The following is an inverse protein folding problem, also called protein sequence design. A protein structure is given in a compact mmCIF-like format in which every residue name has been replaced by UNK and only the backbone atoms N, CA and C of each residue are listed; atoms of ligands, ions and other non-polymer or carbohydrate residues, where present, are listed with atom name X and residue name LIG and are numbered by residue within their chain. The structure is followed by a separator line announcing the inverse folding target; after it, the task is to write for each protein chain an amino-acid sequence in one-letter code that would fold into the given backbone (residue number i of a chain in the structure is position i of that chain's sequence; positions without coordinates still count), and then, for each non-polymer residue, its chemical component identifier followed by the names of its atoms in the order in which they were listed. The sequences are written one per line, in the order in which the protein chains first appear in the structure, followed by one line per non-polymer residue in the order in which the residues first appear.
data_IF_862332433966
#
_entry.id   IF_862332433966
#
_cell.length_a   1.000
_cell.length_b   1.000
_cell.length_c   1.000
_cell.angle_alpha   90.00
_cell.angle_beta   90.00
_cell.angle_gamma   90.00
#
_symmetry.space_group_name_H-M   'P 1'
#
loop_
_entity.id
_entity.type
_entity.pdbx_description
1 polymer ?
#
# COMPACT_ATOMS: atom_id res chain seq x y z
N UNK A 1 -6.42 -31.23 -43.61
CA UNK A 1 -5.58 -30.17 -42.50
C UNK A 1 -7.18 -29.67 -42.72
N UNK A 2 -7.97 -29.89 -41.80
CA UNK A 2 -9.16 -29.19 -41.31
C UNK A 2 -8.62 -27.61 -40.71
N UNK A 3 -9.23 -26.37 -41.49
CA UNK A 3 -8.67 -25.31 -39.99
C UNK A 3 -9.88 -25.19 -39.49
N UNK A 4 -9.51 -24.96 -38.33
CA UNK A 4 -10.09 -23.87 -36.82
C UNK A 4 -10.70 -23.05 -37.18
N UNK A 5 -12.25 -23.27 -37.01
CA UNK A 5 -12.72 -21.99 -37.48
C UNK A 5 -12.77 -20.75 -36.50
N UNK A 6 -12.37 -21.36 -35.04
CA UNK A 6 -12.01 -20.37 -34.21
C UNK A 6 -11.14 -19.58 -34.23
N UNK A 7 -10.65 -19.95 -35.15
CA UNK A 7 -8.64 -19.67 -35.53
C UNK A 7 -8.79 -17.42 -35.54
N UNK A 8 -9.81 -16.78 -36.72
CA UNK A 8 -10.17 -15.66 -36.15
C UNK A 8 -10.58 -15.35 -34.93
N UNK A 9 -11.19 -16.21 -34.14
CA UNK A 9 -11.47 -15.74 -32.62
C UNK A 9 -10.56 -15.01 -31.50
N UNK A 10 -9.63 -16.32 -31.67
CA UNK A 10 -8.30 -16.09 -30.85
C UNK A 10 -6.99 -15.19 -31.77
N UNK A 11 -7.24 -15.14 -32.59
CA UNK A 11 -6.18 -13.81 -33.31
C UNK A 11 -6.74 -12.65 -32.96
N UNK A 12 -8.49 -12.61 -33.06
CA UNK A 12 -9.07 -11.21 -32.14
C UNK A 12 -8.98 -11.03 -30.62
N UNK A 13 -8.69 -12.14 -30.04
CA UNK A 13 -8.19 -12.00 -28.88
C UNK A 13 -6.95 -11.25 -28.13
N UNK A 14 -6.32 -11.73 -28.77
CA UNK A 14 -4.35 -11.40 -29.26
C UNK A 14 -4.21 -9.80 -29.55
N UNK A 15 -5.38 -9.54 -30.32
CA UNK A 15 -4.83 -8.02 -31.59
C UNK A 15 -5.86 -7.31 -29.57
N UNK A 16 -4.39 -6.35 -29.27
CA UNK A 16 -4.54 -5.13 -28.33
C UNK A 16 -4.58 -5.62 -26.84
N UNK A 17 -3.70 -6.49 -26.04
CA UNK A 17 -3.36 -6.76 -25.29
C UNK A 17 -1.96 -6.28 -25.60
N UNK A 18 -1.52 -4.96 -25.51
CA UNK A 18 -0.48 -3.63 -25.03
C UNK A 18 -0.17 -4.57 -23.66
N UNK A 19 0.96 -5.10 -23.04
CA UNK A 19 1.46 -5.16 -21.77
C UNK A 19 1.87 -4.11 -21.53
N UNK A 20 1.41 -2.86 -21.15
CA UNK A 20 2.06 -1.88 -21.01
C UNK A 20 1.20 -2.03 -19.36
N UNK A 21 1.77 -2.48 -18.27
CA UNK A 21 2.19 -1.58 -16.91
C UNK A 21 0.86 -1.05 -16.51
N UNK A 22 -0.53 -1.99 -15.79
CA UNK A 22 -1.18 -1.95 -14.37
C UNK A 22 -1.85 -3.15 -14.04
N UNK A 23 -2.09 -3.96 -13.65
CA UNK A 23 -3.24 -4.33 -12.84
C UNK A 23 -3.22 -5.48 -12.03
N UNK A 24 -2.71 -4.73 -9.87
CA UNK A 24 -3.28 -5.73 -9.20
C UNK A 24 -2.95 -7.20 -9.09
N UNK A 25 -2.17 -7.47 -8.53
CA UNK A 25 -1.79 -8.90 -7.75
C UNK A 25 -2.39 -8.74 -6.18
N UNK A 26 -3.98 -8.91 -6.36
CA UNK A 26 -5.06 -9.22 -5.50
C UNK A 26 -5.77 -10.11 -6.28
N UNK A 27 -4.99 -11.56 -5.94
CA UNK A 27 -5.88 -12.61 -5.94
C UNK A 27 -7.70 -12.50 -5.77
N UNK A 28 -8.24 -12.15 -6.64
CA UNK A 28 -9.74 -12.28 -6.59
C UNK A 28 -10.64 -13.17 -7.28
N UNK A 29 -9.73 -14.70 -7.68
CA UNK A 29 -10.79 -15.30 -8.27
C UNK A 29 -10.13 -16.83 -8.05
N UNK A 30 -10.47 -16.96 -6.30
CA UNK A 30 -10.89 -18.64 -5.96
C UNK A 30 -12.37 -19.08 -5.76
N UNK A 31 -12.62 -19.93 -7.38
CA UNK A 31 -14.06 -20.04 -7.22
C UNK A 31 -14.04 -21.35 -6.06
N UNK A 32 -15.24 -21.69 -5.23
CA UNK A 32 -15.32 -22.49 -4.52
C UNK A 32 -16.01 -23.56 -5.19
N UNK A 33 -15.61 -24.80 -5.01
CA UNK A 33 -16.18 -25.68 -5.00
C UNK A 33 -17.69 -26.35 -3.62
N UNK A 34 -18.71 -26.30 -3.87
CA UNK A 34 -19.98 -26.91 -3.57
C UNK A 34 -19.93 -28.10 -3.33
N UNK A 35 -20.58 -29.24 -2.15
CA UNK A 35 -20.85 -30.37 -2.20
C UNK A 35 -19.59 -31.50 -1.97
N UNK A 36 -20.03 -32.76 -0.92
CA UNK A 36 -20.95 -33.05 -0.32
C UNK A 36 -20.57 -34.27 0.97
N UNK A 37 -20.78 -34.77 1.67
CA UNK A 37 -21.09 -35.73 2.59
C UNK A 37 -19.73 -36.13 3.46
N UNK A 38 -20.08 -36.28 5.28
CA UNK A 38 -21.12 -37.45 5.93
C UNK A 38 -21.24 -36.53 6.90
N UNK A 39 -22.42 -36.59 7.31
CA UNK A 39 -22.81 -36.58 8.76
C UNK A 39 -22.41 -37.83 9.39
N UNK A 40 -21.89 -37.54 10.64
CA UNK A 40 -22.01 -38.44 11.91
C UNK A 40 -21.84 -37.89 13.00
N UNK A 41 -23.16 -37.59 13.49
CA UNK A 41 -23.12 -37.58 15.18
C UNK A 41 -22.30 -37.73 15.68
N UNK A 42 -22.31 -36.96 17.08
CA UNK A 42 -22.51 -37.26 18.43
C UNK A 42 -22.27 -35.78 19.47
N UNK A 43 -22.88 -35.87 20.49
CA UNK A 43 -22.80 -35.16 21.69
C UNK A 43 -23.47 -35.96 22.87
N UNK A 44 -23.14 -35.28 23.92
CA UNK A 44 -22.35 -34.38 24.48
C UNK A 44 -21.35 -35.14 26.13
N UNK A 45 -21.04 -33.79 26.69
CA UNK A 45 -20.60 -33.82 27.86
C UNK A 45 -19.17 -34.51 28.78
N UNK A 46 -18.96 -34.16 29.87
CA UNK A 46 -17.87 -32.58 29.97
C UNK A 46 -16.94 -32.98 30.72
N UNK A 47 -16.14 -32.12 30.32
CA UNK A 47 -15.18 -31.64 31.86
C UNK A 47 -14.40 -30.24 31.96
N UNK A 48 -14.96 -29.54 32.42
CA UNK A 48 -14.04 -28.69 33.32
C UNK A 48 -12.65 -28.87 34.19
N UNK A 49 -11.76 -29.17 33.54
CA UNK A 49 -10.59 -28.63 33.91
C UNK A 49 -9.54 -27.76 33.68
N UNK A 50 -9.52 -26.90 34.57
CA UNK A 50 -9.00 -25.15 34.24
C UNK A 50 -7.08 -25.51 34.16
N UNK A 51 -6.15 -24.85 33.09
CA UNK A 51 -4.96 -24.67 33.65
C UNK A 51 -4.81 -23.65 32.75
N UNK A 52 -4.16 -22.26 33.48
CA UNK A 52 -4.36 -21.09 32.68
C UNK A 52 -3.30 -20.34 32.42
N UNK A 53 -2.82 -20.05 30.59
CA UNK A 53 -1.99 -19.78 30.27
C UNK A 53 -2.14 -18.14 30.38
N UNK A 54 -1.19 -17.50 31.45
CA UNK A 54 -0.29 -15.92 31.01
C UNK A 54 -0.56 -14.89 30.30
N UNK A 55 -1.38 -13.47 31.54
CA UNK A 55 -2.15 -12.38 31.50
C UNK A 55 -0.97 -11.50 30.15
N UNK A 56 -1.66 -11.23 29.41
CA UNK A 56 -1.30 -9.92 28.80
C UNK A 56 -1.62 -8.92 29.20
N UNK A 57 -0.58 -8.41 30.19
CA UNK A 57 -0.03 -6.92 30.41
C UNK A 57 -1.71 -5.82 30.07
N UNK A 58 -2.70 -6.14 31.09
CA UNK A 58 -4.06 -4.73 31.09
C UNK A 58 -3.28 -3.23 31.04
N UNK A 59 -3.13 -2.89 29.72
CA UNK A 59 -3.28 -1.66 29.74
C UNK A 59 -4.62 -0.41 30.10
N UNK A 60 -4.74 0.04 31.26
CA UNK A 60 -5.86 0.54 31.61
C UNK A 60 -6.76 0.99 30.93
N UNK A 61 -8.27 0.84 31.38
CA UNK A 61 -9.34 1.45 29.87
C UNK A 61 -9.12 2.87 29.03
N UNK A 62 -8.39 2.34 27.93
CA UNK A 62 -8.02 4.44 27.52
C UNK A 62 -10.16 4.37 27.06
N UNK A 63 -10.14 5.38 27.93
CA UNK A 63 -11.20 6.14 27.65
C UNK A 63 -11.40 7.04 25.88
N UNK A 64 -12.16 6.39 25.70
CA UNK A 64 -12.32 7.10 24.16
C UNK A 64 -12.84 8.72 23.98
N UNK A 65 -11.54 9.71 23.45
CA UNK A 65 -11.55 10.70 23.40
C UNK A 65 -13.56 11.20 23.03
N UNK A 66 -14.04 12.36 23.45
CA UNK A 66 -15.18 12.72 22.82
C UNK A 66 -15.02 13.01 21.05
N UNK A 67 -16.20 13.40 20.29
CA UNK A 67 -16.05 13.79 18.94
C UNK A 67 -15.69 15.03 19.34
N UNK A 68 -15.95 15.66 20.15
CA UNK A 68 -15.52 17.29 19.95
C UNK A 68 -14.05 17.04 20.31
N UNK A 69 -13.71 16.61 21.37
CA UNK A 69 -11.81 16.78 21.36
C UNK A 69 -11.20 15.80 20.23
N UNK A 70 -11.98 14.82 19.55
CA UNK A 70 -11.18 14.46 18.15
C UNK A 70 -11.04 15.33 17.18
N UNK A 71 -12.28 16.49 16.69
CA UNK A 71 -12.53 17.03 15.77
C UNK A 71 -11.46 18.61 15.82
N UNK A 72 -11.77 18.86 17.61
CA UNK A 72 -10.19 19.69 18.41
C UNK A 72 -9.03 18.98 17.67
N UNK A 73 -8.82 18.08 18.19
CA UNK A 73 -7.31 17.54 18.01
C UNK A 73 -6.95 17.71 15.91
N UNK A 74 -7.90 17.30 15.04
CA UNK A 74 -7.17 16.80 14.07
C UNK A 74 -7.77 18.24 13.10
N UNK A 75 -8.61 19.16 13.66
CA UNK A 75 -8.67 20.72 13.08
C UNK A 75 -7.23 20.94 13.01
N UNK A 76 -6.40 20.98 14.36
CA UNK A 76 -5.25 21.88 14.13
C UNK A 76 -3.86 20.89 13.91
N UNK A 77 -4.27 20.08 13.28
CA UNK A 77 -3.33 19.01 12.52
C UNK A 77 -3.07 19.73 11.22
N UNK A 78 -1.37 19.67 10.80
CA UNK A 78 -0.98 20.68 9.53
C UNK A 78 -0.08 19.19 8.75
N UNK A 79 0.19 20.11 7.66
CA UNK A 79 1.38 19.14 6.69
C UNK A 79 2.16 18.33 7.33
N UNK A 80 2.46 19.20 8.24
CA UNK A 80 4.19 18.90 9.32
C UNK A 80 4.02 17.96 9.93
N UNK A 81 2.78 18.08 10.32
CA UNK A 81 2.30 16.69 11.51
C UNK A 81 2.38 15.15 10.99
N UNK A 82 1.88 15.09 9.49
CA UNK A 82 2.02 13.81 9.06
C UNK A 82 3.24 13.69 7.96
N UNK A 83 4.10 14.81 7.40
CA UNK A 83 4.99 14.64 6.81
C UNK A 83 5.75 13.57 6.95
N UNK A 84 6.20 13.03 8.05
CA UNK A 84 6.88 11.60 8.56
C UNK A 84 6.28 10.64 8.06
N UNK A 85 5.18 10.86 7.50
CA UNK A 85 4.81 9.37 7.41
C UNK A 85 4.33 9.27 5.87
N UNK A 86 4.59 10.64 5.18
CA UNK A 86 4.47 10.56 3.54
C UNK A 86 4.72 9.05 2.84
N UNK A 87 6.03 8.87 3.28
CA UNK A 87 6.43 7.33 2.90
C UNK A 87 6.37 6.29 3.15
N UNK A 88 4.88 6.09 3.67
CA UNK A 88 3.77 5.08 3.87
C UNK A 88 2.78 5.08 3.38
N UNK A 89 2.28 3.84 3.05
CA UNK A 89 0.50 4.09 2.52
C UNK A 89 0.17 4.21 3.18
N UNK A 90 -1.39 5.74 3.03
CA UNK A 90 -2.39 6.12 4.17
C UNK A 90 -2.87 5.40 5.25
N UNK A 91 -2.91 3.90 4.88
CA UNK A 91 -3.77 2.94 5.99
C UNK A 91 -2.81 2.55 7.22
N UNK A 92 -1.41 2.74 6.83
CA UNK A 92 -0.19 2.59 7.87
C UNK A 92 0.30 3.53 8.44
N UNK A 93 0.04 5.19 8.08
CA UNK A 93 0.18 6.76 8.65
C UNK A 93 -0.64 6.65 9.53
N UNK A 94 -2.58 6.22 8.83
CA UNK A 94 -3.61 6.34 9.65
C UNK A 94 -3.42 5.88 11.19
N UNK A 95 -2.68 4.76 11.30
CA UNK A 95 -3.01 3.41 12.45
C UNK A 95 -1.87 3.97 13.10
N UNK A 96 -0.37 4.66 12.60
CA UNK A 96 0.47 5.63 13.68
C UNK A 96 -0.17 6.24 14.10
N UNK A 97 -0.57 7.43 13.28
CA UNK A 97 -1.02 8.83 14.27
C UNK A 97 -2.62 8.53 14.69
N UNK A 98 -3.05 7.71 14.69
CA UNK A 98 -4.38 7.78 15.18
C UNK A 98 -6.03 8.84 14.95
N UNK A 99 -5.46 8.45 13.68
CA UNK A 99 -6.34 9.32 12.79
C UNK A 99 -7.13 8.51 11.59
N UNK A 100 -8.51 8.83 10.95
CA UNK A 100 -9.09 8.64 9.97
C UNK A 100 -8.60 8.78 8.62
N UNK A 101 -7.87 7.88 7.75
CA UNK A 101 -7.43 8.21 6.32
C UNK A 101 -8.22 9.35 5.54
N UNK A 102 -9.38 9.59 5.85
CA UNK A 102 -10.17 10.81 5.57
C UNK A 102 -9.91 12.30 6.46
N UNK A 103 -9.12 12.12 7.27
CA UNK A 103 -8.57 13.13 8.00
C UNK A 103 -7.29 13.71 7.20
N UNK A 104 -6.32 12.47 7.14
CA UNK A 104 -5.68 12.81 5.92
C UNK A 104 -5.16 13.21 5.39
N UNK A 105 -6.25 12.92 4.21
CA UNK A 105 -6.57 13.38 3.01
C UNK A 105 -7.10 14.63 2.75
N UNK A 106 -7.98 15.21 3.82
CA UNK A 106 -8.17 16.55 3.72
C UNK A 106 -7.15 17.98 4.60
N UNK A 107 -5.85 17.16 5.29
CA UNK A 107 -4.75 17.55 5.55
C UNK A 107 -4.13 17.82 3.99
N UNK A 108 -3.90 17.06 3.35
CA UNK A 108 -3.12 17.15 2.21
C UNK A 108 -4.01 17.89 0.99
N UNK A 109 -5.41 18.07 0.73
CA UNK A 109 -6.45 18.65 0.65
C UNK A 109 -6.07 20.50 0.42
N UNK A 110 -6.00 20.51 1.77
CA UNK A 110 -5.98 22.07 2.50
C UNK A 110 -4.65 22.55 1.92
N UNK A 111 -3.51 21.78 1.59
CA UNK A 111 -2.07 22.24 1.38
C UNK A 111 -1.72 22.05 0.22
N UNK A 112 -3.08 22.01 -0.62
CA UNK A 112 -2.77 21.90 -2.69
C UNK A 112 -2.22 20.50 -2.54
N UNK A 113 -2.31 19.45 -1.93
CA UNK A 113 -2.22 17.71 -2.69
C UNK A 113 -3.37 17.30 -2.67
N UNK A 114 -4.07 17.09 -4.02
CA UNK A 114 -5.00 16.40 -4.21
C UNK A 114 -5.30 15.14 -3.39
N UNK A 115 -3.82 14.13 -3.85
CA UNK A 115 -3.49 13.14 -3.46
C UNK A 115 -2.59 12.66 -2.38
N UNK A 116 -2.37 11.89 -1.64
CA UNK A 116 -1.44 11.19 -0.77
C UNK A 116 -0.20 10.84 -1.57
N UNK A 117 0.57 11.71 -1.73
CA UNK A 117 2.17 11.72 -2.10
C UNK A 117 3.17 10.31 -2.23
N UNK A 118 2.25 9.31 -1.70
CA UNK A 118 3.33 7.85 -1.40
C UNK A 118 3.18 7.44 -2.75
N UNK A 119 2.42 7.55 -3.18
CA UNK A 119 2.39 6.60 -4.95
C UNK A 119 4.04 7.45 -5.78
N UNK A 120 3.53 9.08 -5.74
CA UNK A 120 4.67 9.38 -6.05
C UNK A 120 6.28 9.56 -5.48
N UNK A 121 5.98 9.62 -4.33
CA UNK A 121 7.45 9.06 -3.54
C UNK A 121 8.11 7.58 -3.83
N UNK A 122 7.28 6.81 -3.98
CA UNK A 122 7.73 5.44 -4.52
C UNK A 122 7.99 5.10 -6.14
N UNK A 123 7.51 5.90 -6.53
CA UNK A 123 7.74 6.43 -8.14
C UNK A 123 9.57 6.43 -8.04
N UNK A 124 9.76 7.73 -7.27
CA UNK A 124 11.00 7.76 -7.25
C UNK A 124 11.92 6.96 -6.87
N UNK A 125 11.62 6.37 -5.53
CA UNK A 125 12.56 5.42 -5.05
C UNK A 125 12.37 4.57 -5.97
N UNK A 126 11.95 3.72 -6.65
CA UNK A 126 11.81 2.68 -7.64
C UNK A 126 12.66 3.02 -8.96
N UNK A 127 12.69 4.09 -9.41
CA UNK A 127 13.47 4.58 -10.46
C UNK A 127 15.34 5.15 -9.74
N UNK A 128 15.12 5.22 -8.38
CA UNK A 128 16.45 5.32 -8.02
C UNK A 128 17.10 4.03 -7.54
N UNK A 129 16.15 2.77 -7.25
CA UNK A 129 16.89 1.42 -6.91
C UNK A 129 17.04 1.14 -8.59
N UNK A 130 16.40 1.03 -9.14
CA UNK A 130 16.60 0.62 -10.62
C UNK A 130 18.02 1.62 -11.19
N UNK A 131 18.02 2.30 -10.92
CA UNK A 131 19.52 2.99 -11.14
C UNK A 131 20.66 2.84 -10.87
N UNK A 132 20.96 2.11 -9.39
CA UNK A 132 21.66 1.58 -8.60
C UNK A 132 21.64 0.13 -8.85
N UNK A 133 20.82 -0.71 -9.10
CA UNK A 133 21.44 -1.96 -9.38
C UNK A 133 22.06 -1.52 -10.81
N UNK A 134 21.85 -1.14 -12.13
CA UNK A 134 22.61 -0.52 -13.29
C UNK A 134 24.40 -0.18 -12.79
N UNK A 135 24.42 0.40 -11.22
CA UNK A 135 25.98 1.36 -11.66
C UNK A 135 26.24 -0.24 -10.82
N UNK A 136 26.11 -1.40 -10.69
CA UNK A 136 26.66 -2.94 -10.36
C UNK A 136 27.35 -3.47 -11.61
N UNK A 137 27.10 -2.62 -13.02
CA UNK A 137 27.39 -2.83 -13.85
C UNK A 137 29.01 -2.84 -14.26
N UNK A 138 29.66 -3.61 -14.90
CA UNK A 138 31.22 -3.84 -15.33
C UNK A 138 31.50 -2.88 -15.86
N UNK A 139 30.37 -2.21 -17.07
CA UNK A 139 31.04 -0.58 -17.81
C UNK A 139 31.16 0.41 -17.18
N UNK A 140 32.32 1.57 -16.93
CA UNK A 140 32.86 2.55 -16.18
C UNK A 140 31.81 3.40 -16.78
N UNK A 141 31.31 3.71 -18.15
CA UNK A 141 30.94 4.60 -18.96
C UNK A 141 29.38 4.95 -18.10
N UNK A 142 28.43 2.89 -17.94
CA UNK A 142 27.32 3.03 -17.78
C UNK A 142 27.81 3.63 -15.80
N UNK A 143 28.18 3.07 -14.91
CA UNK A 143 28.04 3.66 -13.68
C UNK A 143 28.33 5.17 -13.62
N UNK A 144 29.25 6.10 -14.15
CA UNK A 144 29.45 7.64 -14.34
C UNK A 144 27.37 8.07 -15.17
N UNK A 145 27.28 7.74 -15.66
CA UNK A 145 25.74 8.08 -16.49
C UNK A 145 24.42 7.60 -15.17
N UNK A 146 24.51 6.33 -15.28
CA UNK A 146 23.66 5.64 -13.36
C UNK A 146 24.19 7.07 -12.64
N UNK A 147 25.24 7.27 -12.05
CA UNK A 147 25.20 8.31 -10.78
C UNK A 147 24.65 9.65 -11.28
N UNK A 148 24.97 10.08 -12.13
CA UNK A 148 24.68 11.79 -12.78
C UNK A 148 23.10 11.35 -12.54
N UNK A 149 22.31 9.71 -13.06
CA UNK A 149 20.89 10.08 -13.39
C UNK A 149 20.05 9.91 -11.67
N UNK A 150 20.73 9.32 -10.99
CA UNK A 150 20.58 9.24 -9.22
C UNK A 150 20.61 10.26 -8.89
N UNK A 151 21.61 11.07 -8.71
CA UNK A 151 21.24 12.72 -8.33
C UNK A 151 20.40 13.62 -8.80
N UNK A 152 20.61 13.71 -10.42
CA UNK A 152 19.28 13.92 -10.89
C UNK A 152 17.84 13.71 -10.02
N UNK A 153 17.38 12.45 -9.95
CA UNK A 153 15.90 11.92 -9.73
C UNK A 153 15.61 12.26 -8.15
N UNK A 154 16.91 12.10 -7.18
CA UNK A 154 17.22 12.90 -5.85
C UNK A 154 16.47 14.00 -5.51
N UNK A 155 17.28 14.95 -6.49
CA UNK A 155 16.73 16.36 -6.66
C UNK A 155 15.39 16.42 -6.72
N UNK A 156 14.89 15.81 -8.16
CA UNK A 156 13.55 16.20 -8.16
C UNK A 156 12.55 15.63 -7.07
N UNK A 157 12.83 14.36 -6.27
CA UNK A 157 12.25 13.91 -5.03
C UNK A 157 12.38 14.95 -4.06
N UNK A 158 13.21 15.23 -4.23
CA UNK A 158 13.68 16.50 -2.51
C UNK A 158 13.06 18.15 -3.16
N UNK A 159 13.08 18.30 -4.60
CA UNK A 159 12.26 19.46 -4.66
C UNK A 159 10.40 19.03 -4.75
N UNK A 160 10.18 18.00 -5.01
CA UNK A 160 8.75 17.13 -4.68
C UNK A 160 8.75 17.59 -3.38
N UNK A 161 9.39 16.70 -2.39
CA UNK A 161 8.98 16.79 -1.20
C UNK A 161 8.52 18.52 -0.57
N UNK A 162 10.23 19.19 -1.13
CA UNK A 162 9.69 20.63 -0.13
C UNK A 162 8.71 21.27 -0.87
N UNK A 163 8.25 21.37 -1.32
CA UNK A 163 6.87 21.74 -2.15
C UNK A 163 5.93 21.72 -2.08
N UNK A 164 5.73 20.11 -0.82
CA UNK A 164 4.67 19.83 0.41
C UNK A 164 4.77 20.48 1.82
N UNK A 165 6.16 20.53 1.99
CA UNK A 165 6.37 21.46 2.83
C UNK A 165 6.03 22.96 3.00
N UNK A 166 5.49 23.81 2.18
CA UNK A 166 5.12 25.18 2.76
C UNK A 166 4.28 25.69 4.16
#
# INVERSE_FOLDING_TARGET
MIPDPMSNFYDALCVGIDWFENLNTDGFFQLSPDNSEDDEMEQPTPDCQNEPPEQPEEQPPRRRPSLAAQRQRTGRMTVNDVWEYLHLPISEASKKLNVCNTVLKKICRRSGLSRWPYRKIRSYERRIAALRATMNSSYGDTRVRAEAEIERVQKELTDFCARIRI
#
